data_IF_327750514732
#
_entry.id   IF_327750514732
#
_cell.length_a   1.000
_cell.length_b   1.000
_cell.length_c   1.000
_cell.angle_alpha   90.00
_cell.angle_beta   90.00
_cell.angle_gamma   90.00
#
_symmetry.space_group_name_H-M   'P 1'
#
loop_
_entity.id
_entity.type
_entity.pdbx_description
1 polymer ?
#
# COMPACT_ATOMS: atom_id res chain seq x y z
N UNK A 1 -2.45 -13.22 -9.23
CA UNK A 1 -0.69 -11.45 -9.54
C UNK A 1 0.38 -12.32 -8.91
N UNK A 2 0.94 -11.80 -9.96
CA UNK A 2 2.30 -11.97 -9.28
C UNK A 2 3.29 -11.50 -8.69
N UNK A 3 3.82 -11.68 -7.50
CA UNK A 3 4.76 -11.26 -6.27
C UNK A 3 5.68 -10.28 -7.11
N UNK A 4 6.40 -10.64 -7.99
CA UNK A 4 7.64 -9.89 -8.89
C UNK A 4 7.00 -8.33 -9.16
N UNK A 5 8.43 -7.48 -8.64
CA UNK A 5 8.50 -6.30 -9.19
C UNK A 5 9.57 -6.00 -9.71
N UNK A 6 9.66 -5.11 -10.43
CA UNK A 6 11.30 -4.46 -11.02
C UNK A 6 11.83 -4.15 -9.79
N UNK A 7 13.79 -4.59 -10.28
CA UNK A 7 14.76 -4.39 -9.74
C UNK A 7 15.77 -3.72 -10.69
N UNK A 8 16.06 -2.61 -10.97
CA UNK A 8 17.15 -2.42 -12.01
C UNK A 8 16.46 -3.21 -12.95
N UNK A 9 17.66 -4.08 -13.87
CA UNK A 9 17.93 -4.39 -14.82
C UNK A 9 16.94 -5.91 -14.38
N UNK A 10 16.85 -6.03 -13.43
CA UNK A 10 16.35 -7.32 -12.74
C UNK A 10 14.47 -7.53 -12.61
N UNK A 11 13.88 -8.84 -11.76
CA UNK A 11 12.96 -9.10 -11.22
C UNK A 11 13.05 -10.05 -9.96
N UNK A 12 12.57 -8.84 -8.79
CA UNK A 12 12.22 -9.89 -7.23
C UNK A 12 11.11 -10.31 -7.23
N UNK A 13 11.12 -11.11 -6.05
CA UNK A 13 9.93 -11.67 -5.84
C UNK A 13 9.59 -10.27 -4.14
N UNK A 14 8.63 -9.98 -4.45
CA UNK A 14 8.34 -9.39 -3.13
C UNK A 14 7.85 -10.06 -1.82
N UNK A 15 8.70 -10.33 -0.76
CA UNK A 15 8.37 -10.87 0.33
C UNK A 15 6.85 -10.89 1.25
N UNK A 16 6.08 -11.75 2.15
CA UNK A 16 5.03 -11.48 2.97
C UNK A 16 5.49 -10.63 3.85
N UNK A 17 6.66 -10.04 4.67
CA UNK A 17 7.14 -9.85 5.40
C UNK A 17 7.34 -8.10 4.89
N UNK A 18 7.85 -7.76 3.63
CA UNK A 18 7.76 -6.37 3.56
C UNK A 18 6.23 -6.15 2.90
N UNK A 19 5.53 -7.01 2.53
CA UNK A 19 4.04 -6.68 2.35
C UNK A 19 3.46 -5.95 3.70
N UNK A 20 3.50 -6.83 4.49
CA UNK A 20 2.98 -6.78 5.84
C UNK A 20 3.35 -5.80 6.39
N UNK A 21 4.86 -5.39 6.38
CA UNK A 21 5.34 -4.17 7.06
C UNK A 21 4.64 -2.67 6.54
N UNK A 22 4.43 -2.83 4.80
CA UNK A 22 4.21 -1.63 4.51
C UNK A 22 2.27 -1.53 4.70
N UNK A 23 1.71 -2.94 5.34
CA UNK A 23 0.59 -2.66 5.89
C UNK A 23 0.43 -2.21 6.77
N UNK A 24 1.01 -2.53 7.90
CA UNK A 24 1.06 -2.11 8.69
C UNK A 24 2.00 -0.35 9.45
N UNK A 25 2.69 0.11 8.56
CA UNK A 25 3.04 1.76 7.73
C UNK A 25 1.48 2.04 7.97
N UNK A 26 0.62 1.55 7.03
CA UNK A 26 -0.86 2.30 6.43
C UNK A 26 -1.50 2.25 7.61
N UNK A 27 -2.00 0.85 8.30
CA UNK A 27 -2.62 1.56 9.84
C UNK A 27 -2.09 2.27 10.90
N UNK A 28 -1.00 2.46 10.79
CA UNK A 28 -0.36 3.18 11.94
C UNK A 28 -0.51 4.86 11.25
N UNK A 29 -0.48 5.18 10.13
CA UNK A 29 -0.54 6.16 9.97
C UNK A 29 -2.58 6.38 9.99
N UNK A 30 -2.90 5.96 10.01
CA UNK A 30 -4.06 6.13 9.85
C UNK A 30 -4.80 6.18 11.19
N UNK A 31 -3.83 5.55 12.37
CA UNK A 31 -4.63 5.26 13.42
C UNK A 31 -4.33 6.72 14.17
N UNK A 32 -3.14 7.38 13.79
CA UNK A 32 -2.60 8.59 13.89
C UNK A 32 -3.22 9.78 13.13
N UNK A 33 -3.73 9.71 11.93
CA UNK A 33 -4.58 10.88 11.47
C UNK A 33 -6.06 10.79 11.85
N UNK A 34 -6.58 9.79 12.37
CA UNK A 34 -8.08 9.87 12.78
C UNK A 34 -8.47 10.59 14.05
N UNK A 35 -7.19 10.10 14.70
CA UNK A 35 -7.15 12.01 16.03
C UNK A 35 -7.22 13.44 15.86
N UNK A 36 -7.20 13.43 14.46
CA UNK A 36 -7.10 14.66 13.49
C UNK A 36 -8.02 15.34 12.78
N UNK A 37 -8.91 14.15 11.71
CA UNK A 37 -9.23 13.74 11.16
C UNK A 37 -10.21 12.32 11.36
N UNK A 38 -11.12 12.84 11.80
CA UNK A 38 -12.32 11.46 12.29
C UNK A 38 -13.12 10.83 10.95
N UNK A 39 -12.88 10.03 10.54
CA UNK A 39 -13.73 9.05 9.39
C UNK A 39 -13.17 9.56 7.89
N UNK A 40 -12.13 10.02 8.22
CA UNK A 40 -11.27 10.58 6.70
C UNK A 40 -10.15 9.49 6.44
N UNK A 41 -9.76 8.44 7.26
CA UNK A 41 -8.07 7.73 7.45
C UNK A 41 -8.96 6.39 7.85
N UNK A 42 -9.60 5.18 7.00
CA UNK A 42 -10.24 4.24 6.99
C UNK A 42 -9.24 2.91 6.05
N UNK A 43 -8.78 3.17 5.05
CA UNK A 43 -8.28 2.30 4.24
C UNK A 43 -6.91 3.25 3.99
N UNK A 44 -6.14 1.93 3.21
CA UNK A 44 -4.45 2.35 2.70
C UNK A 44 -4.40 1.50 1.24
N UNK A 45 -4.17 2.01 0.51
CA UNK A 45 -3.37 0.96 -0.99
C UNK A 45 -1.94 1.34 -1.00
N UNK A 46 -1.05 0.18 -0.83
CA UNK A 46 0.72 0.66 -1.16
C UNK A 46 0.53 0.04 -2.50
N UNK A 47 1.39 1.03 -3.70
CA UNK A 47 1.21 0.58 -4.60
C UNK A 47 2.32 0.20 -4.94
N UNK A 48 3.11 -0.78 -5.03
CA UNK A 48 4.82 -1.21 -5.57
C UNK A 48 4.84 -1.03 -6.67
N UNK A 49 6.13 -0.10 -7.54
CA UNK A 49 5.98 -0.06 -9.05
C UNK A 49 7.45 -0.69 -9.91
N UNK A 50 8.18 0.02 -9.04
CA UNK A 50 9.92 -0.33 -9.36
C UNK A 50 10.45 -0.02 -8.03
N UNK A 51 11.46 -1.07 -6.86
CA UNK A 51 12.31 -0.54 -5.56
C UNK A 51 13.43 -0.24 -6.05
N UNK A 52 14.01 0.04 -7.44
CA UNK A 52 14.96 0.94 -7.70
C UNK A 52 15.00 2.69 -7.42
N UNK A 53 13.56 2.79 -7.76
CA UNK A 53 13.57 4.20 -7.61
C UNK A 53 12.72 4.94 -6.68
N UNK A 54 13.06 6.09 -6.20
CA UNK A 54 12.38 7.04 -5.00
C UNK A 54 11.10 6.93 -4.68
N UNK A 55 10.30 6.94 -6.16
CA UNK A 55 9.17 7.03 -6.50
C UNK A 55 8.74 5.48 -6.48
N UNK A 56 9.16 4.79 -6.14
CA UNK A 56 8.76 3.52 -6.47
C UNK A 56 7.49 2.82 -5.74
N UNK A 57 7.57 3.40 -4.38
CA UNK A 57 6.35 2.72 -3.94
C UNK A 57 5.44 3.77 -3.36
N UNK A 58 4.08 4.18 -3.56
CA UNK A 58 3.12 5.17 -3.33
C UNK A 58 2.15 4.92 -2.28
N UNK A 59 1.29 5.37 -1.54
CA UNK A 59 0.70 5.41 -0.57
C UNK A 59 -0.45 5.92 -1.08
N UNK A 60 -1.64 5.22 -0.82
CA UNK A 60 -2.62 6.15 -1.16
C UNK A 60 -3.90 5.70 0.46
N UNK A 61 -4.22 6.41 0.67
CA UNK A 61 -5.43 6.65 1.49
C UNK A 61 -6.72 6.78 1.45
N UNK A 62 -7.68 7.05 2.37
CA UNK A 62 -9.35 7.88 2.17
C UNK A 62 -10.43 7.11 3.38
N UNK A 63 -11.43 7.96 3.11
CA UNK A 63 -12.65 7.78 4.16
C UNK A 63 -13.32 6.12 3.26
N UNK A 64 -14.01 5.85 4.50
CA UNK A 64 -14.96 4.70 4.05
C UNK A 64 -15.50 4.37 2.92
N UNK A 65 -16.38 6.21 2.67
CA UNK A 65 -17.07 6.00 1.62
C UNK A 65 -16.30 5.89 0.56
N UNK A 66 -15.25 5.96 0.23
CA UNK A 66 -13.94 6.03 -0.65
C UNK A 66 -13.55 5.14 -0.84
N UNK A 67 -13.95 3.77 -0.59
CA UNK A 67 -13.16 2.56 -0.36
C UNK A 67 -13.04 1.90 -1.83
N UNK A 68 -12.38 1.74 -2.61
CA UNK A 68 -12.44 0.88 -3.76
C UNK A 68 -13.48 -0.40 -3.66
N UNK A 69 -14.16 -0.72 -4.72
CA UNK A 69 -14.80 -2.20 -4.64
C UNK A 69 -13.78 -2.57 -5.84
N UNK A 70 -12.69 -3.19 -4.91
CA UNK A 70 -11.46 -3.79 -5.55
C UNK A 70 -11.26 -5.44 -4.77
N UNK A 71 -12.38 -5.44 -4.04
CA UNK A 71 -12.25 -6.95 -2.53
C UNK A 71 -10.93 -7.19 -1.97
N UNK A 72 -9.98 -6.39 -2.22
CA UNK A 72 -9.02 -6.33 -1.25
C UNK A 72 -8.80 -5.94 0.39
N UNK A 73 -9.49 -5.26 0.76
CA UNK A 73 -10.23 -5.14 2.21
C UNK A 73 -9.92 -3.54 2.33
N UNK A 74 -9.75 -3.04 3.82
CA UNK A 74 -9.21 -2.18 3.89
C UNK A 74 -7.82 -1.47 3.98
N UNK A 75 -6.94 -2.09 4.13
CA UNK A 75 -5.28 -2.19 3.78
C UNK A 75 -5.02 -3.34 2.69
N UNK A 76 -4.25 -2.74 1.54
CA UNK A 76 -3.33 -4.25 0.52
C UNK A 76 -2.74 -3.02 0.13
N UNK A 77 -1.45 -4.26 -0.42
CA UNK A 77 -0.30 -3.56 -1.29
C UNK A 77 -0.76 -3.85 -2.61
N UNK A 78 -0.16 -3.67 -3.31
CA UNK A 78 -0.67 -3.97 -5.19
C UNK A 78 0.37 -4.04 -5.77
N UNK A 79 1.16 -4.79 -6.33
CA UNK A 79 1.81 -5.02 -7.61
C UNK A 79 1.66 -4.77 -8.95
N UNK A 80 2.60 -3.51 -9.27
CA UNK A 80 2.33 -3.46 -10.99
C UNK A 80 3.27 -4.05 -11.72
N UNK A 81 3.29 -4.05 -13.08
CA UNK A 81 4.05 -4.05 -13.81
C UNK A 81 4.42 -2.91 -14.58
#
# INVERSE_FOLDING_TARGET
MSDQVKFDDTWTTITERFKNALIEVMRAECEMMEKYHPDCWSWGRCEIIDLAHINGIHFNFGANEDLPDDNLGQFAVIIKE
#
